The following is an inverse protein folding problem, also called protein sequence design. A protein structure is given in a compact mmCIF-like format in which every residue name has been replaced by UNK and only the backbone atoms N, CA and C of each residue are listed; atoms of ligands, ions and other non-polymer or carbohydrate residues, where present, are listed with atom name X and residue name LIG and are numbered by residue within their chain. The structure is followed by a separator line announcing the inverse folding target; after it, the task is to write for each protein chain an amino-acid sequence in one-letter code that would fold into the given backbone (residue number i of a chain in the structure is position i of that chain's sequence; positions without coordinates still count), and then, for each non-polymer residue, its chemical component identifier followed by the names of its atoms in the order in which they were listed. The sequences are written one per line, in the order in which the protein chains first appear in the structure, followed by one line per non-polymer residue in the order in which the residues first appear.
data_IF_262295449355
#
_entry.id   IF_262295449355
#
_cell.length_a   1.000
_cell.length_b   1.000
_cell.length_c   1.000
_cell.angle_alpha   90.00
_cell.angle_beta   90.00
_cell.angle_gamma   90.00
#
_symmetry.space_group_name_H-M   'P 1'
#
loop_
_entity.id
_entity.type
_entity.pdbx_description
1 polymer ?
#
# COMPACT_ATOMS: atom_id res chain seq x y z
N UNK A 1 -10.31 4.08 -11.00
CA UNK A 1 -10.13 5.78 -10.72
C UNK A 1 -11.20 6.08 -9.17
N UNK A 2 -10.44 6.46 -8.79
CA UNK A 2 -11.59 7.53 -7.60
C UNK A 2 -12.70 8.06 -8.27
N UNK A 3 -13.90 7.40 -8.11
CA UNK A 3 -15.21 7.80 -8.67
C UNK A 3 -15.00 9.32 -8.69
N UNK A 4 -16.22 9.59 -9.80
CA UNK A 4 -15.56 11.04 -10.15
C UNK A 4 -17.33 11.63 -9.14
N UNK A 5 -17.27 12.82 -8.84
CA UNK A 5 -18.29 13.24 -8.06
C UNK A 5 -19.86 13.03 -8.12
N UNK A 6 -19.84 12.33 -9.25
CA UNK A 6 -21.45 12.05 -9.93
C UNK A 6 -21.46 10.27 -10.18
N UNK A 7 -20.30 9.48 -10.01
CA UNK A 7 -20.10 8.20 -9.95
C UNK A 7 -20.58 7.51 -8.63
N UNK A 8 -21.54 6.87 -8.52
CA UNK A 8 -21.87 6.18 -7.05
C UNK A 8 -21.59 4.55 -7.28
N UNK A 9 -20.26 3.64 -6.61
CA UNK A 9 -20.02 2.45 -6.15
C UNK A 9 -20.70 2.25 -5.84
N UNK A 10 -21.10 0.63 -5.98
CA UNK A 10 -22.27 -0.22 -5.04
C UNK A 10 -20.82 -0.91 -4.27
N UNK A 11 -20.98 -0.31 -3.14
CA UNK A 11 -19.48 -0.85 -1.89
C UNK A 11 -20.41 -2.10 -1.57
N UNK A 12 -19.44 -3.10 -1.48
CA UNK A 12 -19.43 -4.31 -1.07
C UNK A 12 -19.98 -4.76 0.61
N UNK A 13 -20.52 -5.86 0.89
CA UNK A 13 -21.04 -5.82 2.02
C UNK A 13 -20.08 -5.82 3.16
N UNK A 14 -20.49 -5.17 4.17
CA UNK A 14 -19.23 -5.46 5.33
C UNK A 14 -19.77 -6.74 6.13
N UNK A 15 -19.08 -7.31 6.60
CA UNK A 15 -19.61 -8.54 7.50
C UNK A 15 -19.17 -8.21 8.79
N UNK A 16 -20.35 -7.73 9.74
CA UNK A 16 -20.13 -7.95 11.01
C UNK A 16 -20.36 -9.35 11.96
N UNK A 17 -19.86 -9.86 13.17
CA UNK A 17 -19.87 -10.66 14.05
C UNK A 17 -19.76 -10.73 14.92
N UNK A 18 -20.46 -11.30 16.18
CA UNK A 18 -20.10 -10.86 17.68
C UNK A 18 -20.09 -12.61 18.50
N UNK A 19 -18.94 -12.84 19.62
CA UNK A 19 -19.03 -13.74 20.10
C UNK A 19 -18.90 -13.62 21.57
N UNK A 20 -19.66 -13.60 22.13
CA UNK A 20 -19.50 -13.58 23.81
C UNK A 20 -20.18 -12.07 23.79
N UNK A 21 -20.73 -11.93 25.09
CA UNK A 21 -21.06 -10.50 25.87
C UNK A 21 -21.22 -10.48 27.20
N UNK A 22 -19.98 -11.28 27.42
CA UNK A 22 -20.05 -10.86 29.31
C UNK A 22 -19.49 -10.08 29.93
N UNK A 23 -19.98 -8.98 30.44
CA UNK A 23 -19.94 -7.98 30.87
C UNK A 23 -18.01 -7.43 31.81
N UNK A 24 -17.69 -9.07 32.22
CA UNK A 24 -16.39 -9.61 32.80
C UNK A 24 -15.62 -9.20 31.72
N UNK A 25 -15.64 -9.56 30.72
CA UNK A 25 -14.51 -9.81 29.74
C UNK A 25 -14.08 -8.47 28.72
N UNK A 26 -13.10 -8.36 28.52
CA UNK A 26 -12.45 -7.07 27.72
C UNK A 26 -13.19 -7.52 26.07
N UNK A 27 -13.25 -6.82 25.25
CA UNK A 27 -13.95 -6.73 24.15
C UNK A 27 -13.10 -6.41 23.48
N UNK A 28 -12.28 -7.57 22.43
CA UNK A 28 -11.56 -7.35 21.27
C UNK A 28 -12.49 -7.22 19.57
N UNK A 29 -11.91 -5.93 19.22
CA UNK A 29 -12.28 -6.12 17.10
C UNK A 29 -11.41 -6.40 16.93
N UNK A 30 -11.92 -7.64 15.76
CA UNK A 30 -10.64 -8.12 14.78
C UNK A 30 -11.26 -7.11 13.58
N UNK A 31 -10.48 -6.72 13.32
CA UNK A 31 -10.37 -5.96 11.47
C UNK A 31 -9.79 -6.98 10.81
N UNK A 32 -10.12 -7.24 9.40
CA UNK A 32 -9.41 -7.85 7.90
C UNK A 32 -10.27 -7.22 7.24
N UNK A 33 -10.00 -7.66 5.66
CA UNK A 33 -10.57 -7.31 4.74
C UNK A 33 -10.75 -8.82 3.74
N UNK A 34 -10.92 -8.48 2.59
CA UNK A 34 -11.13 -9.92 1.70
C UNK A 34 -11.72 -9.45 0.30
N UNK A 35 -11.51 -8.10 -0.36
CA UNK A 35 -11.05 -7.82 -1.45
C UNK A 35 -9.65 -7.99 -1.60
N UNK A 36 -9.08 -8.52 -2.83
CA UNK A 36 -7.93 -8.49 -3.35
C UNK A 36 -7.38 -7.53 -4.63
N UNK A 37 -6.25 -7.23 -4.53
CA UNK A 37 -5.56 -6.55 -5.81
C UNK A 37 -5.93 -7.20 -6.84
N UNK A 38 -6.42 -6.29 -8.39
CA UNK A 38 -6.45 -6.87 -9.46
C UNK A 38 -4.96 -7.70 -9.81
N UNK A 39 -4.82 -9.09 -10.89
CA UNK A 39 -3.57 -9.56 -11.13
C UNK A 39 -3.24 -8.44 -12.75
N UNK A 40 -2.08 -7.54 -12.41
CA UNK A 40 -1.45 -7.30 -14.00
C UNK A 40 -1.20 -8.42 -14.73
N UNK A 41 -1.54 -7.85 -15.62
CA UNK A 41 -1.01 -9.12 -16.88
C UNK A 41 0.76 -9.12 -17.21
N UNK A 42 1.55 -8.08 -16.70
CA UNK A 42 2.84 -8.30 -16.44
C UNK A 42 3.33 -8.88 -15.27
N UNK A 43 2.81 -9.37 -14.21
CA UNK A 43 2.61 -9.95 -13.29
C UNK A 43 3.07 -11.25 -13.67
N UNK A 44 4.50 -11.91 -13.52
CA UNK A 44 4.92 -13.49 -13.69
C UNK A 44 4.34 -14.63 -13.15
N UNK A 45 2.94 -14.81 -12.84
CA UNK A 45 2.42 -15.68 -12.63
C UNK A 45 2.88 -17.26 -13.07
N UNK A 46 3.51 -18.38 -12.59
CA UNK A 46 3.37 -20.22 -13.02
C UNK A 46 2.14 -20.53 -12.94
N UNK A 47 1.26 -20.46 -12.43
CA UNK A 47 -0.23 -20.92 -12.13
C UNK A 47 -1.30 -19.63 -12.11
N UNK A 48 -2.57 -20.13 -11.99
CA UNK A 48 -3.46 -19.54 -11.67
C UNK A 48 -3.16 -18.45 -10.48
N UNK A 49 -3.39 -16.68 -10.41
CA UNK A 49 -3.44 -16.65 -9.58
C UNK A 49 -4.42 -16.75 -8.34
N UNK A 50 -5.60 -17.17 -8.80
CA UNK A 50 -6.72 -17.62 -7.43
C UNK A 50 -6.42 -19.08 -7.66
N UNK A 51 -6.33 -19.87 -8.01
CA UNK A 51 -5.91 -20.97 -7.31
C UNK A 51 -4.54 -21.45 -6.76
N UNK A 52 -4.90 -21.78 -5.35
CA UNK A 52 -4.24 -21.90 -4.37
C UNK A 52 -2.85 -23.25 -4.14
N UNK A 53 -2.37 -22.77 -4.41
CA UNK A 53 -1.12 -23.91 -4.63
C UNK A 53 -0.16 -23.61 -3.64
N UNK A 54 0.77 -24.99 -2.88
CA UNK A 54 1.63 -25.38 -1.90
C UNK A 54 2.41 -25.39 -2.87
N UNK A 55 3.40 -24.71 -2.51
CA UNK A 55 4.90 -25.39 -3.22
C UNK A 55 5.62 -25.32 -2.53
N UNK A 56 6.56 -26.34 -1.74
CA UNK A 56 7.38 -26.57 -0.87
C UNK A 56 6.45 -26.03 0.84
N UNK A 57 7.53 -24.89 1.74
CA UNK A 57 6.93 -24.58 2.64
C UNK A 57 5.82 -23.25 2.36
N UNK A 58 5.55 -23.06 1.30
CA UNK A 58 5.06 -21.79 0.63
C UNK A 58 3.98 -21.41 0.11
N UNK A 59 2.48 -21.17 0.49
CA UNK A 59 0.81 -21.34 -0.18
C UNK A 59 0.97 -19.72 -1.09
N UNK A 60 1.06 -20.51 -2.10
CA UNK A 60 0.86 -19.50 -3.22
C UNK A 60 -0.38 -18.70 -4.20
N UNK A 61 -0.89 -17.92 -3.66
CA UNK A 61 -2.03 -17.51 -4.72
C UNK A 61 -2.45 -15.88 -4.18
N UNK A 62 -2.81 -14.99 -5.29
CA UNK A 62 -3.74 -13.61 -5.24
C UNK A 62 -4.42 -13.93 -3.64
N UNK A 63 -4.17 -12.99 -2.46
CA UNK A 63 -4.89 -12.72 -1.23
C UNK A 63 -4.40 -13.48 0.01
N UNK A 64 -3.68 -14.41 -0.31
CA UNK A 64 -2.82 -15.43 0.89
C UNK A 64 -2.56 -14.46 2.09
N UNK A 65 -1.97 -13.16 2.28
CA UNK A 65 -1.20 -12.45 2.79
C UNK A 65 -1.63 -11.32 2.80
N UNK A 66 -2.56 -11.14 2.32
CA UNK A 66 -3.04 -9.71 1.86
C UNK A 66 -5.00 -9.89 1.51
N UNK A 67 -5.71 -10.28 2.19
CA UNK A 67 -5.55 -10.18 3.94
C UNK A 67 -6.55 -11.60 4.28
N UNK A 68 -6.69 -12.67 3.29
CA UNK A 68 -7.48 -13.65 3.14
C UNK A 68 -7.05 -14.89 4.51
N UNK A 69 -5.43 -14.71 4.04
CA UNK A 69 -4.85 -16.13 5.28
C UNK A 69 -5.24 -15.46 6.66
N UNK A 70 -4.22 -14.36 7.06
CA UNK A 70 -4.60 -13.72 7.97
C UNK A 70 -6.34 -13.78 8.93
N UNK A 71 -7.28 -13.34 8.05
CA UNK A 71 -8.61 -13.77 8.37
C UNK A 71 -8.87 -14.41 8.84
N UNK A 72 -8.36 -15.44 7.65
CA UNK A 72 -8.95 -16.99 8.38
C UNK A 72 -8.13 -18.14 9.71
N UNK A 73 -6.92 -17.23 9.93
CA UNK A 73 -6.17 -17.23 10.95
C UNK A 73 -6.79 -17.59 12.50
N UNK A 74 -7.54 -15.67 12.22
CA UNK A 74 -8.57 -15.58 13.25
C UNK A 74 -9.92 -16.10 13.60
N UNK A 75 -10.48 -16.87 12.42
CA UNK A 75 -11.43 -17.60 11.95
C UNK A 75 -10.73 -18.79 12.80
N UNK A 76 -9.48 -20.05 12.43
CA UNK A 76 -9.24 -20.87 12.89
C UNK A 76 -9.34 -20.97 14.52
N UNK A 77 -8.64 -19.52 14.88
CA UNK A 77 -8.19 -20.20 16.35
C UNK A 77 -9.44 -19.71 16.80
N UNK A 78 -10.45 -18.93 16.42
CA UNK A 78 -11.92 -19.11 17.53
C UNK A 78 -12.91 -20.28 17.39
N UNK A 79 -12.60 -21.10 16.06
CA UNK A 79 -13.07 -22.86 15.52
C UNK A 79 -12.15 -23.73 16.45
N UNK A 80 -11.04 -23.21 16.88
CA UNK A 80 -10.22 -24.45 17.54
C UNK A 80 -10.59 -24.00 19.31
N UNK A 81 -11.04 -23.07 19.90
CA UNK A 81 -11.69 -22.75 20.85
C UNK A 81 -13.17 -23.58 21.59
N UNK A 82 -14.11 -23.39 20.10
CA UNK A 82 -15.12 -24.06 20.31
C UNK A 82 -15.36 -25.46 20.20
N UNK A 83 -14.35 -25.66 19.36
CA UNK A 83 -14.12 -27.70 19.69
C UNK A 83 -13.30 -28.18 20.45
N UNK A 84 -12.46 -27.58 21.04
CA UNK A 84 -11.72 -27.60 22.17
C UNK A 84 -12.72 -27.74 23.66
N UNK A 85 -13.79 -27.01 23.48
CA UNK A 85 -14.95 -26.69 24.40
C UNK A 85 -14.10 -25.59 25.59
N UNK A 86 -12.67 -24.76 24.83
CA UNK A 86 -11.80 -24.09 25.75
C UNK A 86 -12.95 -23.19 25.75
N UNK A 87 -13.18 -22.72 26.75
CA UNK A 87 -13.61 -20.84 27.21
C UNK A 87 -12.95 -19.53 26.36
N UNK A 88 -13.20 -18.91 24.94
CA UNK A 88 -12.76 -17.63 24.82
C UNK A 88 -12.35 -16.80 25.72
N UNK A 89 -11.11 -15.99 26.09
CA UNK A 89 -10.69 -15.29 27.32
C UNK A 89 -11.12 -13.77 27.38
N UNK A 90 -12.05 -13.66 26.11
CA UNK A 90 -12.81 -12.29 25.41
C UNK A 90 -13.72 -12.54 24.83
N UNK A 91 -14.31 -10.89 24.76
CA UNK A 91 -15.78 -11.19 24.12
C UNK A 91 -15.28 -10.76 22.44
N UNK A 92 -15.26 -11.21 21.22
CA UNK A 92 -14.94 -10.74 19.93
C UNK A 92 -16.09 -10.17 19.32
N UNK A 93 -15.71 -9.00 18.57
CA UNK A 93 -16.20 -8.20 17.38
C UNK A 93 -15.39 -8.40 15.94
N UNK A 94 -16.10 -9.09 15.15
CA UNK A 94 -15.50 -9.56 14.29
C UNK A 94 -15.85 -8.16 13.02
N UNK A 95 -15.24 -7.47 12.51
CA UNK A 95 -15.10 -6.63 11.26
C UNK A 95 -14.78 -7.39 9.88
N UNK A 96 -15.48 -7.60 8.91
CA UNK A 96 -14.65 -7.94 7.20
C UNK A 96 -15.49 -7.10 6.66
N UNK A 97 -14.27 -6.15 6.00
CA UNK A 97 -14.76 -5.33 5.57
C UNK A 97 -14.77 -5.58 3.75
N UNK A 98 -15.58 -5.16 3.07
CA UNK A 98 -15.20 -5.40 1.21
C UNK A 98 -14.76 -4.28 0.93
N UNK A 99 -14.55 -3.16 2.09
CA UNK A 99 -14.33 -1.62 1.06
C UNK A 99 -13.65 -1.10 1.98
N UNK A 100 -12.49 -1.47 2.46
CA UNK A 100 -11.44 -1.22 3.91
C UNK A 100 -11.27 0.87 3.12
N UNK A 101 -10.96 0.79 2.04
CA UNK A 101 -10.89 1.91 1.25
C UNK A 101 -11.88 3.15 1.79
N UNK A 102 -12.76 2.70 1.74
CA UNK A 102 -14.19 3.65 2.31
C UNK A 102 -14.57 4.01 3.29
N UNK A 103 -14.29 3.44 4.81
CA UNK A 103 -14.62 3.16 6.21
C UNK A 103 -16.06 2.61 6.65
N UNK A 104 -15.84 2.20 7.91
CA UNK A 104 -16.94 1.87 8.59
C UNK A 104 -17.68 2.33 10.03
N UNK A 105 -18.62 2.13 10.37
CA UNK A 105 -19.37 2.94 11.17
C UNK A 105 -19.95 2.73 12.06
N UNK A 106 -20.53 1.04 12.14
CA UNK A 106 -21.23 0.17 13.34
C UNK A 106 -21.30 -0.29 14.61
N UNK A 107 -19.36 -0.23 14.94
CA UNK A 107 -19.18 -1.09 16.04
C UNK A 107 -19.50 -0.65 17.42
N UNK A 108 -20.05 -1.05 18.62
CA UNK A 108 -20.20 -0.24 19.54
C UNK A 108 -19.48 -1.49 20.96
N UNK A 109 -18.99 -0.60 21.99
CA UNK A 109 -18.47 -1.26 23.42
C UNK A 109 -16.99 -2.41 22.53
N UNK A 110 -15.99 -1.48 21.85
CA UNK A 110 -14.73 -2.23 22.14
C UNK A 110 -13.60 -1.58 22.89
N UNK A 111 -12.82 -2.61 23.51
CA UNK A 111 -12.09 -2.18 24.55
C UNK A 111 -10.48 -2.17 23.81
N UNK A 112 -10.30 -3.23 22.78
CA UNK A 112 -9.21 -3.14 22.08
C UNK A 112 -9.60 -3.18 20.73
N UNK A 113 -8.74 -3.34 19.67
CA UNK A 113 -8.83 -2.97 18.14
C UNK A 113 -7.37 -4.25 17.38
N UNK A 114 -7.53 -5.44 17.16
CA UNK A 114 -6.67 -6.16 16.34
C UNK A 114 -6.50 -5.86 14.92
N UNK A 115 -5.95 -5.46 14.36
CA UNK A 115 -5.49 -6.02 12.80
C UNK A 115 -4.15 -6.37 12.71
N UNK A 116 -4.39 -7.36 11.38
CA UNK A 116 -3.26 -8.23 11.13
C UNK A 116 -2.94 -8.68 9.63
N UNK A 117 -3.09 -7.39 9.08
CA UNK A 117 -2.55 -6.97 7.90
C UNK A 117 -1.12 -6.50 7.83
N UNK A 118 -0.44 -7.13 8.01
CA UNK A 118 0.77 -6.51 8.05
C UNK A 118 2.56 -7.09 7.59
N UNK A 119 3.65 -6.86 7.67
CA UNK A 119 4.20 -7.99 7.30
C UNK A 119 5.52 -7.71 8.18
N UNK A 120 6.31 -8.70 8.68
CA UNK A 120 7.64 -8.39 9.51
C UNK A 120 8.59 -7.93 8.76
N UNK A 121 9.69 -7.43 9.39
CA UNK A 121 10.67 -6.38 8.90
C UNK A 121 11.36 -7.40 8.21
N UNK A 122 11.86 -8.48 8.86
CA UNK A 122 12.72 -9.24 8.72
C UNK A 122 12.28 -11.07 8.71
N UNK A 123 13.16 -11.87 8.01
CA UNK A 123 12.31 -13.01 8.41
C UNK A 123 12.65 -14.26 9.78
N UNK A 124 13.16 -13.46 10.76
CA UNK A 124 13.99 -14.09 11.89
C UNK A 124 13.17 -13.56 12.86
N UNK A 125 12.36 -12.50 12.72
CA UNK A 125 12.05 -12.29 14.37
C UNK A 125 11.04 -11.51 14.26
N UNK A 126 9.90 -11.84 14.48
CA UNK A 126 8.36 -11.70 14.74
C UNK A 126 8.12 -9.82 14.63
N UNK A 127 7.42 -8.87 14.32
CA UNK A 127 7.02 -7.67 14.69
C UNK A 127 5.53 -7.18 15.22
N UNK A 128 5.54 -6.48 15.93
CA UNK A 128 4.40 -6.00 16.61
C UNK A 128 4.60 -4.68 15.70
N UNK A 129 3.52 -4.24 15.22
CA UNK A 129 3.70 -3.01 14.04
C UNK A 129 2.56 -2.07 14.95
N UNK A 130 3.00 -0.38 15.45
CA UNK A 130 2.35 0.20 16.62
C UNK A 130 2.10 1.50 15.64
N UNK A 131 2.36 1.89 14.26
CA UNK A 131 2.40 3.27 13.15
C UNK A 131 2.37 2.87 11.64
N UNK A 132 1.69 3.08 10.95
CA UNK A 132 1.39 3.44 9.66
C UNK A 132 1.77 4.74 9.09
N UNK A 133 2.49 4.95 7.75
CA UNK A 133 2.14 5.90 7.22
C UNK A 133 0.75 6.97 6.44
N UNK A 134 0.39 7.54 6.56
CA UNK A 134 -0.74 8.11 5.51
C UNK A 134 -1.04 7.76 4.05
N UNK A 135 -1.35 8.14 3.25
CA UNK A 135 -1.22 8.05 1.88
C UNK A 135 -2.28 8.95 1.55
N UNK A 136 -1.88 10.31 0.35
CA UNK A 136 -2.33 11.00 -0.48
C UNK A 136 -2.45 10.24 -1.62
N UNK A 137 -3.31 10.06 -2.44
CA UNK A 137 -3.19 10.39 -3.93
C UNK A 137 -3.34 11.43 -4.57
N UNK A 138 -2.59 12.03 -5.71
CA UNK A 138 -2.87 12.75 -6.85
C UNK A 138 -2.98 12.76 -8.06
N UNK A 139 -3.87 13.30 -9.33
CA UNK A 139 -4.21 12.78 -10.28
C UNK A 139 -3.71 14.03 -11.32
N UNK A 140 -2.66 14.28 -11.80
CA UNK A 140 -2.32 15.39 -12.02
C UNK A 140 -2.40 15.20 -13.97
N UNK A 141 -2.68 16.16 -14.72
CA UNK A 141 -3.29 16.06 -16.04
C UNK A 141 -2.32 17.20 -17.39
N UNK A 142 -1.63 17.04 -17.73
CA UNK A 142 -1.07 18.30 -18.92
C UNK A 142 -1.55 17.51 -19.92
N UNK A 143 -2.67 19.37 -20.72
CA UNK A 143 -3.26 19.11 -21.82
C UNK A 143 -2.82 20.02 -22.61
N UNK A 144 -2.22 19.21 -23.75
CA UNK A 144 -1.56 20.70 -25.18
C UNK A 144 -2.46 20.67 -26.50
N UNK A 145 -2.07 19.99 -27.57
CA UNK A 145 -2.97 20.41 -28.87
C UNK A 145 -3.85 19.81 -28.59
N UNK A 146 -5.20 19.97 -29.16
CA UNK A 146 -6.39 19.94 -29.42
C UNK A 146 -6.71 18.29 -30.22
N UNK A 147 -5.93 17.26 -30.59
CA UNK A 147 -5.81 16.42 -31.20
C UNK A 147 -4.25 15.82 -31.02
N UNK A 148 -3.71 14.51 -31.15
CA UNK A 148 -2.46 14.03 -31.26
C UNK A 148 -2.14 14.39 -32.66
N UNK A 149 -0.75 14.71 -33.04
CA UNK A 149 0.05 15.36 -33.52
C UNK A 149 1.24 13.98 -33.82
N UNK A 150 1.44 14.75 -35.34
CA UNK A 150 3.04 13.55 -35.19
C UNK A 150 4.29 14.30 -35.42
N UNK A 151 5.16 13.43 -34.75
CA UNK A 151 5.92 14.18 -33.57
C UNK A 151 7.38 14.63 -34.62
N UNK A 152 7.18 13.85 -36.00
CA UNK A 152 8.27 14.55 -37.38
C UNK A 152 7.78 15.74 -38.11
N UNK A 153 6.34 16.02 -37.72
CA UNK A 153 5.87 17.35 -38.31
C UNK A 153 5.41 18.05 -37.56
N UNK A 154 5.65 18.14 -36.06
CA UNK A 154 5.84 19.29 -35.23
C UNK A 154 6.46 19.47 -34.33
N UNK A 155 7.46 18.73 -34.17
CA UNK A 155 8.45 18.44 -32.95
C UNK A 155 9.25 19.66 -32.79
N UNK A 156 9.31 20.20 -31.82
CA UNK A 156 10.41 21.33 -31.77
C UNK A 156 9.29 22.46 -32.36
N UNK A 157 8.47 22.70 -32.74
CA UNK A 157 7.16 23.91 -32.82
C UNK A 157 6.31 23.88 -32.24
N UNK A 158 5.33 22.99 -30.81
CA UNK A 158 5.12 22.52 -30.42
C UNK A 158 5.79 22.54 -28.68
N UNK A 159 5.13 23.19 -27.64
CA UNK A 159 4.79 22.93 -26.51
C UNK A 159 4.07 21.35 -26.02
N UNK A 160 4.85 20.28 -25.67
CA UNK A 160 5.01 18.77 -25.75
C UNK A 160 4.32 18.41 -24.41
N UNK A 161 3.00 17.84 -24.00
CA UNK A 161 2.32 17.46 -22.70
C UNK A 161 3.04 16.65 -21.91
N UNK A 162 4.18 15.39 -22.66
CA UNK A 162 5.00 14.84 -22.05
C UNK A 162 6.46 15.63 -21.38
N UNK A 163 6.74 16.55 -22.02
CA UNK A 163 7.52 17.51 -21.53
C UNK A 163 7.52 18.26 -20.37
N UNK A 164 6.32 18.52 -20.59
CA UNK A 164 5.96 19.77 -19.21
C UNK A 164 5.49 18.31 -18.36
N UNK A 165 5.19 17.44 -18.26
CA UNK A 165 4.60 16.73 -17.32
C UNK A 165 6.36 15.79 -16.90
N UNK A 166 7.53 15.49 -17.53
CA UNK A 166 8.76 14.92 -17.26
C UNK A 166 9.14 16.15 -15.99
N UNK A 167 9.57 17.86 -16.85
CA UNK A 167 9.57 18.71 -15.82
C UNK A 167 8.76 18.87 -14.52
N UNK A 168 7.46 18.57 -14.32
CA UNK A 168 6.89 18.76 -13.26
C UNK A 168 7.38 17.68 -12.07
N UNK A 169 7.51 16.20 -12.98
CA UNK A 169 8.31 15.14 -11.85
C UNK A 169 9.63 15.35 -11.21
N UNK A 170 10.18 15.45 -12.27
CA UNK A 170 11.73 15.85 -12.01
C UNK A 170 11.76 17.28 -10.69
N UNK A 171 10.62 18.29 -11.35
CA UNK A 171 10.61 18.87 -9.57
C UNK A 171 10.56 18.42 -8.28
N UNK A 172 9.69 17.47 -8.27
CA UNK A 172 8.77 16.74 -6.89
C UNK A 172 10.15 15.90 -5.86
N UNK A 173 11.25 15.88 -6.33
CA UNK A 173 12.02 15.13 -5.91
C UNK A 173 13.18 15.32 -6.45
N UNK A 174 14.39 14.95 -5.35
CA UNK A 174 15.92 15.35 -5.65
C UNK A 174 16.51 14.06 -5.87
N UNK A 175 17.87 14.14 -6.55
CA UNK A 175 18.62 12.90 -6.80
C UNK A 175 18.98 11.76 -5.68
N UNK A 176 19.10 12.46 -4.51
CA UNK A 176 19.10 11.80 -2.81
C UNK A 176 17.20 11.25 -2.68
N UNK A 177 16.42 11.15 -3.52
CA UNK A 177 14.58 10.64 -3.01
C UNK A 177 14.49 11.46 -1.67
N UNK A 178 14.97 13.26 -1.55
CA UNK A 178 14.08 14.14 -1.12
C UNK A 178 13.18 14.55 -1.72
N UNK A 179 12.01 14.87 -0.85
CA UNK A 179 10.69 15.98 -1.52
C UNK A 179 11.16 17.01 -1.74
N UNK A 180 10.78 17.94 -2.36
CA UNK A 180 11.10 19.12 -2.96
C UNK A 180 9.83 20.14 -2.76
N UNK A 181 8.50 19.45 -2.08
CA UNK A 181 7.30 20.16 -2.17
C UNK A 181 7.61 21.22 -1.08
N UNK A 182 7.68 22.71 -1.00
CA UNK A 182 7.67 23.67 0.08
C UNK A 182 7.33 23.38 1.10
N UNK A 183 7.64 23.55 2.03
CA UNK A 183 7.02 23.06 3.62
C UNK A 183 6.59 22.32 3.84
N UNK A 184 7.02 21.24 3.36
CA UNK A 184 6.18 19.99 3.50
C UNK A 184 6.80 19.25 4.69
N UNK A 185 8.12 19.38 5.08
CA UNK A 185 8.81 18.71 6.70
C UNK A 185 8.65 19.95 7.41
N UNK A 186 7.76 21.19 7.57
CA UNK A 186 7.95 22.29 8.67
C UNK A 186 6.83 21.16 9.91
N UNK A 187 5.69 20.13 9.12
CA UNK A 187 4.76 19.48 9.72
C UNK A 187 5.46 18.10 9.92
N UNK A 188 6.77 17.33 9.58
CA UNK A 188 7.42 16.67 9.68
C UNK A 188 7.76 16.42 11.20
N UNK A 189 7.16 15.63 12.16
CA UNK A 189 7.72 15.23 13.72
C UNK A 189 8.98 14.86 13.40
N UNK A 190 10.11 14.98 14.11
CA UNK A 190 11.21 14.59 14.26
C UNK A 190 11.14 13.22 14.90
N UNK A 191 12.05 12.18 14.92
CA UNK A 191 11.98 11.09 15.57
C UNK A 191 13.06 11.46 17.19
N UNK A 192 12.86 11.03 18.05
CA UNK A 192 13.11 11.58 19.38
C UNK A 192 14.56 10.71 19.71
N UNK A 193 15.40 10.58 20.04
CA UNK A 193 16.43 9.82 20.52
C UNK A 193 16.10 8.51 20.76
N UNK A 194 14.80 8.14 21.62
CA UNK A 194 14.85 7.25 21.98
C UNK A 194 14.26 6.06 20.80
N UNK A 195 13.82 6.55 20.00
CA UNK A 195 12.85 5.83 18.82
C UNK A 195 14.52 5.52 17.79
N UNK A 196 15.33 6.46 17.65
CA UNK A 196 16.60 5.94 17.43
C UNK A 196 17.20 4.99 17.36
N UNK A 197 17.69 5.21 19.00
CA UNK A 197 18.01 3.50 19.43
C UNK A 197 16.92 2.65 19.58
N UNK A 198 15.71 2.71 19.30
CA UNK A 198 14.97 1.52 18.73
C UNK A 198 15.62 0.54 17.67
N UNK A 199 15.21 1.95 16.67
CA UNK A 199 16.02 1.58 15.25
C UNK A 199 17.14 0.98 15.33
N UNK A 200 17.58 1.20 15.86
CA UNK A 200 19.74 0.89 15.75
C UNK A 200 18.95 -1.02 16.53
N UNK A 201 18.28 -0.91 17.52
CA UNK A 201 17.83 -2.61 18.05
C UNK A 201 17.29 -3.38 17.36
N UNK A 202 16.42 -3.17 16.60
CA UNK A 202 15.80 -3.87 15.14
C UNK A 202 16.56 -4.77 14.51
N UNK A 203 16.06 -6.14 14.55
CA UNK A 203 16.74 -7.25 13.71
C UNK A 203 16.40 -6.86 12.34
N UNK A 204 17.16 -6.42 11.48
CA UNK A 204 17.10 -5.57 10.31
C UNK A 204 18.30 -5.34 9.61
N UNK A 205 18.90 -5.41 8.66
CA UNK A 205 19.70 -5.17 7.62
C UNK A 205 20.00 -4.93 6.18
N UNK A 206 20.64 -3.69 6.13
CA UNK A 206 20.61 -3.03 4.49
C UNK A 206 21.14 -4.28 3.41
N UNK A 207 21.62 -4.88 3.73
CA UNK A 207 22.30 -6.06 2.24
C UNK A 207 21.35 -7.31 2.75
N UNK A 208 20.31 -7.46 4.00
CA UNK A 208 19.26 -8.92 3.81
C UNK A 208 17.80 -7.52 2.84
N UNK A 209 18.08 -6.63 3.35
CA UNK A 209 16.63 -6.16 2.55
C UNK A 209 17.07 -6.25 1.06
N UNK A 210 17.93 -5.68 0.94
CA UNK A 210 18.67 -5.69 -0.96
C UNK A 210 18.08 -6.70 -1.43
N UNK A 211 18.79 -7.88 -0.84
CA UNK A 211 18.76 -9.88 -1.07
C UNK A 211 16.93 -9.97 -1.22
N UNK A 212 16.29 -9.30 -0.47
CA UNK A 212 14.64 -9.09 -0.27
C UNK A 212 14.51 -9.13 -1.55
N UNK A 213 14.17 -7.81 -2.15
CA UNK A 213 13.64 -6.85 -3.37
C UNK A 213 14.97 -7.20 -4.64
N UNK A 214 15.45 -7.82 -4.24
CA UNK A 214 17.12 -7.94 -5.26
C UNK A 214 17.41 -6.63 -5.95
N UNK A 215 17.79 -5.70 -5.14
CA UNK A 215 18.46 -4.26 -5.75
C UNK A 215 19.62 -3.84 -4.52
N UNK A 216 20.23 -3.39 -5.03
CA UNK A 216 21.64 -2.61 -4.43
C UNK A 216 21.17 -1.38 -4.91
N UNK A 217 20.72 -0.69 -5.38
CA UNK A 217 20.10 0.73 -5.44
C UNK A 217 19.34 1.23 -4.34
N UNK A 218 20.00 0.87 -3.43
CA UNK A 218 19.59 1.62 -2.10
C UNK A 218 19.69 3.27 -1.93
N UNK A 219 19.46 4.04 -1.46
CA UNK A 219 19.25 5.52 -0.99
C UNK A 219 20.55 5.46 0.28
N UNK A 220 20.33 4.75 1.04
CA UNK A 220 20.88 4.67 2.31
C UNK A 220 21.53 3.74 2.86
N UNK A 221 23.27 3.26 3.34
CA UNK A 221 23.69 2.35 3.49
C UNK A 221 24.09 2.18 5.39
N UNK A 222 23.09 3.45 6.12
CA UNK A 222 22.87 3.16 7.08
C UNK A 222 21.31 2.63 7.85
N UNK A 223 21.60 1.69 8.60
CA UNK A 223 20.34 0.90 9.19
C UNK A 223 19.07 2.15 9.63
N UNK A 224 19.71 3.09 10.38
CA UNK A 224 18.46 4.15 11.11
C UNK A 224 17.86 4.65 10.11
N UNK A 225 18.64 5.58 9.51
CA UNK A 225 18.45 6.03 8.37
C UNK A 225 17.75 5.71 6.73
N UNK A 226 17.82 4.36 6.95
CA UNK A 226 16.77 3.93 6.03
C UNK A 226 15.32 3.19 6.66
N UNK A 227 15.40 3.19 8.14
CA UNK A 227 14.16 3.04 8.66
C UNK A 227 13.55 4.36 9.13
N UNK A 228 13.90 5.50 9.31
CA UNK A 228 13.53 6.43 9.16
C UNK A 228 12.96 7.01 7.91
N UNK A 229 13.81 6.86 6.69
CA UNK A 229 13.00 6.86 5.27
C UNK A 229 11.86 6.11 4.96
N UNK A 230 11.46 4.75 5.05
CA UNK A 230 10.84 3.78 5.12
C UNK A 230 9.20 4.06 6.11
N UNK A 231 9.68 4.86 7.70
CA UNK A 231 8.46 4.99 8.33
C UNK A 231 7.99 6.61 8.90
N UNK A 232 9.06 7.58 8.76
CA UNK A 232 8.84 8.54 9.57
C UNK A 232 9.15 9.56 8.56
N UNK A 233 9.89 9.72 7.38
CA UNK A 233 9.70 10.69 6.26
C UNK A 233 9.08 10.42 5.09
N UNK A 234 8.30 11.75 4.58
CA UNK A 234 7.77 11.16 3.15
C UNK A 234 8.23 10.98 2.22
N UNK A 235 7.86 10.46 1.29
CA UNK A 235 8.32 10.17 -0.07
C UNK A 235 7.21 10.19 -1.20
N UNK A 236 7.60 9.99 -2.35
CA UNK A 236 6.94 10.30 -3.82
C UNK A 236 7.36 9.16 -4.75
N UNK A 237 6.34 8.36 -5.29
CA UNK A 237 6.28 7.44 -5.51
C UNK A 237 5.63 7.75 -7.05
N UNK A 238 6.39 7.94 -8.35
CA UNK A 238 5.39 7.61 -9.56
C UNK A 238 4.97 6.09 -10.03
N UNK A 239 3.50 6.00 -10.14
CA UNK A 239 3.05 4.89 -10.43
C UNK A 239 2.68 4.77 -11.66
N UNK A 240 2.17 5.15 -13.06
CA UNK A 240 2.24 5.17 -14.05
C UNK A 240 2.02 6.63 -15.00
N UNK A 241 2.33 6.77 -16.36
CA UNK A 241 1.37 7.82 -17.09
C UNK A 241 0.78 7.30 -18.47
N UNK A 242 -0.39 7.49 -17.86
CA UNK A 242 -1.78 7.29 -18.62
C UNK A 242 -1.88 7.99 -19.90
N UNK A 243 -2.60 7.54 -20.66
CA UNK A 243 -2.97 8.55 -22.34
C UNK A 243 -1.63 8.71 -22.69
N UNK A 244 -0.04 8.21 -22.37
CA UNK A 244 1.16 8.19 -23.41
C UNK A 244 1.12 6.89 -24.62
N UNK A 245 2.31 6.47 -24.43
CA UNK A 245 2.34 5.71 -26.02
C UNK A 245 3.33 4.83 -24.69
N UNK A 246 2.42 3.11 -23.90
CA UNK A 246 3.25 2.61 -23.28
C UNK A 246 3.06 1.33 -23.57
N UNK A 247 3.56 0.93 -24.67
CA UNK A 247 3.62 -0.47 -25.63
C UNK A 247 4.83 -0.29 -26.25
N UNK A 248 4.76 -2.01 -26.27
CA UNK A 248 6.20 -2.01 -27.03
C UNK A 248 5.83 -1.86 -29.04
N UNK A 249 7.31 -0.69 -29.10
CA UNK A 249 6.71 -0.16 -30.65
C UNK A 249 7.41 1.48 -30.66
N UNK A 250 7.62 2.23 -31.60
CA UNK A 250 7.52 2.99 -32.36
C UNK A 250 6.74 3.64 -32.47
N UNK A 251 6.04 4.66 -31.76
CA UNK A 251 4.97 5.83 -32.37
C UNK A 251 5.64 6.97 -32.32
N UNK A 252 5.71 7.47 -33.75
CA UNK A 252 5.75 9.04 -33.99
C UNK A 252 4.54 9.92 -33.65
N UNK A 253 4.28 10.48 -32.14
CA UNK A 253 3.04 11.03 -31.99
C UNK A 253 3.56 11.74 -30.92
N UNK A 254 3.27 12.90 -30.63
CA UNK A 254 2.74 13.90 -29.78
C UNK A 254 1.40 13.67 -29.34
N UNK A 255 1.45 13.23 -27.78
CA UNK A 255 -0.35 12.99 -27.34
C UNK A 255 -0.98 14.58 -26.83
N UNK A 256 -1.45 14.43 -27.29
CA UNK A 256 -2.81 15.76 -26.73
C UNK A 256 -2.88 16.10 -25.38
N UNK A 257 -3.07 15.05 -24.87
CA UNK A 257 -3.10 15.15 -23.04
C UNK A 257 -2.16 13.64 -22.71
N UNK A 258 -1.79 14.03 -21.27
CA UNK A 258 -1.10 13.01 -21.00
C UNK A 258 -1.96 12.40 -19.71
N UNK A 259 -1.77 11.97 -18.68
CA UNK A 259 -2.34 11.29 -17.39
C UNK A 259 -3.48 10.79 -17.44
N UNK A 260 -3.85 9.95 -15.74
CA UNK A 260 -3.50 10.69 -14.70
C UNK A 260 -2.33 10.47 -14.54
N UNK A 261 -1.51 10.78 -13.51
CA UNK A 261 -0.10 10.47 -13.21
C UNK A 261 -0.79 10.13 -11.63
N UNK A 262 -0.77 9.12 -11.05
CA UNK A 262 -0.83 8.62 -9.81
C UNK A 262 0.39 8.62 -8.60
N UNK A 263 0.63 9.49 -7.86
CA UNK A 263 1.82 9.65 -6.77
C UNK A 263 1.19 9.43 -5.21
N UNK A 264 1.64 8.59 -4.80
CA UNK A 264 1.03 8.20 -2.95
C UNK A 264 2.27 8.69 -2.61
N UNK A 265 2.06 9.70 -1.72
CA UNK A 265 2.98 10.26 -0.52
C UNK A 265 2.60 9.63 0.19
N UNK A 266 3.52 9.05 1.14
CA UNK A 266 2.98 8.38 2.39
C UNK A 266 3.63 9.59 3.17
N UNK A 267 2.70 10.15 4.45
CA UNK A 267 2.53 11.10 5.24
C UNK A 267 3.38 10.50 6.66
#
# INVERSE_FOLDING_TARGET
MPLHSDEQAELPYVVCAEFGNDLTKRTVLIYGHVDVKPVDKNENWTHDPFDLQVVGEYMWARGVTDDKGPVVGWLNAIEAYVKTKIEIPVNLRVLIDGSEETGSEHIRRIDYVAISDNYWLGMNTPCLTYGLRGVIYFYVYVEGPKRHLHSGAHGGAVQEPLEDLDALLASLVDKAGKVLVPNLYDSVRKPDEEELRRFAKLDFTIPTYGGQITTNALYEASKVEMLQRRWCLPCITVHGIEDSFDKIGALTLIPKKVGPYVYSSPF
#
